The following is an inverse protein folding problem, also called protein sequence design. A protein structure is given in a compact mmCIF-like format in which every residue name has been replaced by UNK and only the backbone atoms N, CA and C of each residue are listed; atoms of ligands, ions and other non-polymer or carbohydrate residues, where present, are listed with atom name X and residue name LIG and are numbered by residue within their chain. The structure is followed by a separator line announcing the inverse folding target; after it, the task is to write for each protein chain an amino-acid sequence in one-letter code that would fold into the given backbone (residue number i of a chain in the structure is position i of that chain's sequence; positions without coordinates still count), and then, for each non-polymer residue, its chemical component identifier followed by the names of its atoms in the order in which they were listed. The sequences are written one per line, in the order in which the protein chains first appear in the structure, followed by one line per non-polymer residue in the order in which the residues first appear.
data_IF_897315622746
#
_entry.id   IF_897315622746
#
_cell.length_a   1.000
_cell.length_b   1.000
_cell.length_c   1.000
_cell.angle_alpha   90.00
_cell.angle_beta   90.00
_cell.angle_gamma   90.00
#
_symmetry.space_group_name_H-M   'P 1'
#
loop_
_entity.id
_entity.type
_entity.pdbx_description
1 polymer ?
#
# COMPACT_ATOMS: atom_id res chain seq x y z
N UNK A 1 -2.31 12.94 5.47
CA UNK A 1 -1.46 13.55 6.14
C UNK A 1 -1.96 14.25 7.23
N UNK A 2 -1.29 14.61 9.03
CA UNK A 2 -2.16 15.60 9.48
C UNK A 2 -0.99 16.40 10.03
N UNK A 3 -1.33 18.41 9.49
CA UNK A 3 -0.49 19.28 9.08
C UNK A 3 0.20 19.50 10.31
N UNK A 4 -0.78 19.44 11.84
CA UNK A 4 -0.05 20.26 12.86
C UNK A 4 1.44 19.11 13.71
N UNK A 5 0.74 18.12 13.28
CA UNK A 5 1.84 17.58 14.01
C UNK A 5 3.00 17.25 13.46
N UNK A 6 3.10 17.48 11.74
CA UNK A 6 3.97 17.83 10.71
C UNK A 6 4.59 18.94 10.80
N UNK A 7 4.33 20.02 11.27
CA UNK A 7 4.62 21.75 11.46
C UNK A 7 5.74 21.58 12.85
N UNK A 8 5.10 20.42 13.86
CA UNK A 8 5.86 20.82 14.88
C UNK A 8 7.08 19.78 15.52
N UNK A 9 6.64 18.69 14.27
CA UNK A 9 7.80 17.67 14.67
C UNK A 9 8.28 17.07 13.76
N UNK A 10 8.50 18.07 12.11
CA UNK A 10 9.46 17.21 11.05
C UNK A 10 10.46 18.26 11.07
N UNK A 11 11.62 17.99 10.72
CA UNK A 11 12.39 19.04 10.74
C UNK A 11 12.54 20.08 9.70
N UNK A 12 11.84 19.91 8.29
CA UNK A 12 11.73 20.33 7.48
C UNK A 12 10.33 20.83 6.53
N UNK A 13 10.66 20.96 5.42
CA UNK A 13 9.79 20.31 4.14
C UNK A 13 9.48 19.25 3.59
N UNK A 14 8.01 18.43 4.06
CA UNK A 14 7.80 17.47 3.82
C UNK A 14 7.84 17.41 2.26
N UNK A 15 8.95 16.24 1.56
CA UNK A 15 9.08 15.69 0.43
C UNK A 15 8.13 15.04 0.00
N UNK A 16 7.95 14.24 -1.43
CA UNK A 16 7.12 13.29 -1.90
C UNK A 16 8.34 11.88 -1.08
N UNK A 17 7.69 10.53 -1.27
CA UNK A 17 8.39 9.77 -1.05
C UNK A 17 9.24 9.09 -2.23
N UNK A 18 10.37 9.39 -1.64
CA UNK A 18 11.84 8.51 -2.56
C UNK A 18 11.72 7.39 -3.41
N UNK A 19 11.18 6.65 -2.73
CA UNK A 19 11.38 5.13 -3.05
C UNK A 19 10.15 4.75 -4.39
N UNK A 20 9.24 5.90 -4.59
CA UNK A 20 8.08 5.44 -5.76
C UNK A 20 8.17 6.58 -6.34
N UNK A 21 7.22 6.68 -8.00
CA UNK A 21 6.97 7.13 -8.61
C UNK A 21 5.42 7.02 -8.68
N UNK A 22 4.67 7.84 -9.41
CA UNK A 22 3.44 7.74 -9.90
C UNK A 22 3.65 6.98 -10.98
N UNK A 23 2.34 6.02 -10.82
CA UNK A 23 1.98 5.18 -11.89
C UNK A 23 3.42 3.82 -12.13
N UNK A 24 3.91 3.89 -10.84
CA UNK A 24 4.82 2.69 -10.70
C UNK A 24 4.12 1.35 -10.93
N UNK A 25 4.47 0.45 -11.41
CA UNK A 25 3.75 -1.17 -11.63
C UNK A 25 4.37 -1.89 -11.16
N UNK A 26 4.27 -2.80 -10.18
CA UNK A 26 5.34 -4.01 -9.53
C UNK A 26 4.78 -5.51 -10.09
N UNK A 27 4.85 -6.63 -10.52
CA UNK A 27 4.44 -7.67 -10.70
C UNK A 27 5.17 -8.78 -9.63
N UNK A 28 4.49 -9.25 -8.97
CA UNK A 28 5.04 -10.47 -7.91
C UNK A 28 4.10 -11.78 -8.21
N UNK A 29 4.83 -12.82 -8.32
CA UNK A 29 5.21 -13.92 -7.94
C UNK A 29 5.04 -14.77 -6.57
N UNK A 30 4.17 -15.22 -6.09
CA UNK A 30 4.11 -15.76 -4.80
C UNK A 30 4.36 -14.47 -3.43
N UNK A 31 5.16 -14.29 -2.82
CA UNK A 31 5.09 -13.47 -1.27
C UNK A 31 6.40 -12.67 -1.31
N UNK A 32 7.22 -12.82 -2.40
CA UNK A 32 8.71 -12.39 -2.29
C UNK A 32 8.70 -11.17 -2.70
N UNK A 33 9.48 -10.36 -1.98
CA UNK A 33 9.21 -8.68 -1.99
C UNK A 33 10.09 -8.50 -3.38
N UNK A 34 9.66 -7.55 -4.12
CA UNK A 34 10.36 -6.87 -5.32
C UNK A 34 11.48 -6.24 -4.96
N UNK A 35 12.65 -6.66 -5.83
CA UNK A 35 14.34 -5.94 -5.12
C UNK A 35 13.93 -4.48 -5.05
N UNK A 36 12.99 -3.92 -6.06
CA UNK A 36 13.12 -2.45 -6.51
C UNK A 36 12.00 -1.86 -5.61
N UNK A 37 11.33 -2.69 -4.23
CA UNK A 37 10.24 -2.15 -3.48
C UNK A 37 10.57 -2.05 -2.19
N UNK A 38 10.42 -0.69 -2.02
CA UNK A 38 10.29 -0.03 -0.27
C UNK A 38 10.14 -1.18 0.90
N UNK A 39 11.31 -1.85 1.11
CA UNK A 39 10.91 -3.14 2.51
C UNK A 39 10.11 -2.56 3.62
N UNK A 40 9.74 -1.23 4.14
CA UNK A 40 8.64 -0.51 5.17
C UNK A 40 7.47 -0.80 4.36
N UNK A 41 7.38 -0.44 3.21
CA UNK A 41 6.02 -0.44 2.60
C UNK A 41 5.76 -1.81 2.13
N UNK A 42 6.64 -2.56 1.82
CA UNK A 42 6.17 -3.99 1.85
C UNK A 42 5.85 -4.61 2.95
N UNK A 43 6.11 -4.53 3.46
CA UNK A 43 5.70 -4.66 4.89
C UNK A 43 4.14 -4.50 5.52
N UNK A 44 3.88 -3.21 5.35
CA UNK A 44 2.54 -2.78 5.19
C UNK A 44 1.57 -3.26 4.81
N UNK A 45 1.68 -3.57 3.16
CA UNK A 45 0.93 -4.46 2.17
C UNK A 45 0.42 -5.80 2.13
N UNK A 46 1.83 -6.49 3.17
CA UNK A 46 1.96 -8.01 2.64
C UNK A 46 0.94 -8.92 3.12
N UNK A 47 -0.10 -8.23 4.17
CA UNK A 47 -0.99 -8.50 4.60
C UNK A 47 -2.15 -9.06 3.53
N UNK A 48 -1.85 -7.57 3.06
CA UNK A 48 -3.45 -7.77 1.21
C UNK A 48 -2.86 -8.22 0.51
N UNK A 49 -1.32 -8.47 0.32
CA UNK A 49 -0.91 -9.43 -0.92
C UNK A 49 -1.17 -11.03 -0.22
N UNK A 50 -1.14 -11.23 0.81
CA UNK A 50 -0.91 -12.70 1.03
C UNK A 50 -2.31 -12.60 0.91
N UNK A 51 -3.78 -11.96 1.73
CA UNK A 51 -5.24 -12.35 1.49
C UNK A 51 -5.30 -12.60 0.52
N UNK A 52 -5.07 -11.73 -1.03
CA UNK A 52 -5.53 -11.69 -2.18
C UNK A 52 -4.97 -13.33 -2.85
N UNK A 53 -3.45 -13.33 -2.95
CA UNK A 53 -3.04 -14.41 -3.30
C UNK A 53 -3.03 -15.77 -3.16
N UNK A 54 -4.08 -16.11 -1.47
CA UNK A 54 -4.67 -17.04 -1.01
C UNK A 54 -5.64 -17.66 -1.40
N UNK A 55 -6.57 -16.31 -2.31
CA UNK A 55 -8.09 -16.59 -2.34
C UNK A 55 -9.47 -15.25 -1.73
N UNK A 56 -8.34 -14.90 -0.82
CA UNK A 56 -8.71 -13.71 0.22
C UNK A 56 -9.89 -13.09 -0.76
N UNK A 57 -10.49 -11.88 -0.29
CA UNK A 57 -11.13 -10.75 -0.71
C UNK A 57 -11.43 -9.54 0.42
N UNK A 58 -11.33 -8.37 0.00
CA UNK A 58 -11.93 -7.41 0.98
C UNK A 58 -13.12 -6.90 0.50
N UNK A 59 -14.22 -7.51 -0.06
CA UNK A 59 -15.38 -6.80 -0.17
C UNK A 59 -16.78 -7.81 -0.05
N UNK A 60 -16.16 -8.28 0.56
CA UNK A 60 -17.67 -9.44 1.21
C UNK A 60 -17.28 -9.24 2.75
N UNK A 61 -17.97 -10.01 3.59
CA UNK A 61 -18.47 -9.98 4.54
C UNK A 61 -18.02 -8.64 6.22
N UNK A 62 -16.88 -8.80 6.35
CA UNK A 62 -16.66 -7.93 7.65
C UNK A 62 -16.06 -6.59 6.74
N UNK A 63 -15.64 -6.90 5.23
CA UNK A 63 -15.06 -5.81 4.30
C UNK A 63 -16.37 -5.45 3.81
N UNK A 64 -17.42 -5.68 3.89
CA UNK A 64 -18.45 -5.52 3.24
C UNK A 64 -18.34 -3.40 2.64
N UNK A 65 -18.39 -3.08 1.60
CA UNK A 65 -18.45 -1.69 1.40
C UNK A 65 -16.96 -1.21 1.38
N UNK A 66 -15.78 -1.96 1.64
CA UNK A 66 -14.38 -1.62 1.31
C UNK A 66 -14.11 -1.41 0.03
N UNK A 67 -14.12 -2.17 -0.60
CA UNK A 67 -14.03 -2.58 -2.37
C UNK A 67 -14.84 -3.22 -2.93
N UNK A 68 -14.77 -2.63 -4.51
CA UNK A 68 -15.67 -3.27 -5.03
C UNK A 68 -15.04 -4.20 -5.86
N UNK A 69 -14.42 -4.62 -5.72
CA UNK A 69 -13.80 -5.74 -7.16
C UNK A 69 -13.07 -6.47 -5.82
N UNK A 70 -14.06 -8.32 -5.70
CA UNK A 70 -12.58 -9.14 -4.93
C UNK A 70 -11.17 -9.15 -5.24
N UNK A 71 -11.04 -8.96 -6.05
CA UNK A 71 -9.41 -8.82 -6.35
C UNK A 71 -8.31 -7.87 -6.45
N UNK A 72 -9.17 -6.23 -5.70
CA UNK A 72 -8.41 -5.62 -5.65
C UNK A 72 -8.90 -4.68 -4.08
N UNK A 73 -7.84 -4.25 -3.64
CA UNK A 73 -7.65 -3.71 -2.16
C UNK A 73 -6.50 -2.61 -2.42
N UNK A 74 -7.13 -1.47 -2.06
CA UNK A 74 -6.48 0.13 -1.89
C UNK A 74 -5.44 -0.10 -0.52
N UNK A 75 -4.16 0.10 -0.22
CA UNK A 75 -3.71 0.52 0.63
C UNK A 75 -2.38 1.52 0.41
N UNK A 76 -2.12 1.75 2.36
CA UNK A 76 -1.19 2.50 1.92
C UNK A 76 -0.15 2.59 2.49
N UNK A 77 1.34 3.12 2.11
CA UNK A 77 2.49 3.12 3.21
C UNK A 77 1.67 3.46 4.44
N UNK A 78 2.60 3.23 5.90
CA UNK A 78 2.15 3.88 6.90
C UNK A 78 3.48 5.17 7.13
N UNK A 79 3.76 5.33 6.13
CA UNK A 79 4.00 6.68 6.44
C UNK A 79 3.42 7.82 5.94
N UNK A 80 2.38 7.82 7.05
CA UNK A 80 1.15 9.46 6.89
C UNK A 80 2.00 10.56 6.69
N UNK A 81 2.92 10.92 6.39
CA UNK A 81 3.73 12.36 6.28
C UNK A 81 3.93 12.06 4.78
N UNK A 82 4.68 11.30 4.23
CA UNK A 82 4.53 10.75 2.75
C UNK A 82 3.69 10.01 1.89
N UNK A 83 2.73 10.08 2.09
CA UNK A 83 1.50 9.42 1.47
C UNK A 83 1.92 9.20 0.17
N UNK A 84 1.95 7.53 0.04
CA UNK A 84 2.05 6.83 -0.90
C UNK A 84 0.91 5.63 -0.84
N UNK A 85 0.11 5.57 -2.15
CA UNK A 85 -1.40 4.59 -2.10
C UNK A 85 -1.21 3.41 -2.70
N UNK A 86 -1.49 2.23 -2.66
CA UNK A 86 -0.83 1.37 -4.04
C UNK A 86 -3.01 0.89 -3.94
N UNK A 87 -2.70 0.42 -5.78
CA UNK A 87 -3.85 -0.54 -5.64
C UNK A 87 -2.82 -2.22 -5.66
N UNK A 88 -3.61 -2.77 -5.22
CA UNK A 88 -3.04 -3.81 -5.19
C UNK A 88 -3.85 -5.05 -5.69
N UNK A 89 -3.58 -5.58 -6.51
CA UNK A 89 -4.50 -6.58 -7.58
C UNK A 89 -4.14 -7.63 -7.71
N UNK A 90 -5.05 -8.72 -7.65
CA UNK A 90 -4.41 -10.39 -8.25
C UNK A 90 -5.13 -10.35 -9.80
N UNK A 91 -3.85 -10.92 -10.58
CA UNK A 91 -3.70 -10.97 -11.84
C UNK A 91 -4.55 -12.58 -11.88
N UNK A 92 -4.68 -13.01 -12.89
CA UNK A 92 -5.77 -14.15 -13.21
C UNK A 92 -4.90 -14.79 -14.62
#
# INVERSE_FOLDING_TARGET
MNEDLAREYCPGEIIPCPCFEEGQEFLVDGLEKPADFCEWAWNDILRFVTALSTGGNFSQDIFQGWMKDDNVMIASCTDGLRPVVFKIERIK
#
